data_IF_047014364846
#
_entry.id   IF_047014364846
#
_cell.length_a   1.000
_cell.length_b   1.000
_cell.length_c   1.000
_cell.angle_alpha   90.00
_cell.angle_beta   90.00
_cell.angle_gamma   90.00
#
_symmetry.space_group_name_H-M   'P 1'
#
loop_
_entity.id
_entity.type
_entity.pdbx_description
1 polymer ?
#
# COMPACT_ATOMS: atom_id res chain seq x y z
N UNK A 1 -31.09 -9.25 22.96
CA UNK A 1 -29.58 -8.97 23.21
C UNK A 1 -29.65 -8.88 24.24
N UNK A 2 -28.01 -9.96 24.91
CA UNK A 2 -27.62 -9.27 26.13
C UNK A 2 -26.19 -8.60 25.70
N UNK A 3 -26.16 -7.45 26.20
CA UNK A 3 -24.92 -6.45 25.83
C UNK A 3 -23.86 -7.22 26.56
N UNK A 4 -22.63 -7.33 26.25
CA UNK A 4 -21.72 -7.42 27.15
C UNK A 4 -20.20 -6.80 27.64
N UNK A 5 -20.38 -5.87 28.32
CA UNK A 5 -19.43 -4.88 28.63
C UNK A 5 -18.40 -5.15 29.37
N UNK A 6 -18.10 -6.22 29.17
CA UNK A 6 -17.17 -7.35 30.46
C UNK A 6 -15.29 -6.88 30.46
N UNK A 7 -15.22 -6.16 29.29
CA UNK A 7 -13.75 -5.57 29.23
C UNK A 7 -13.73 -3.64 29.45
N UNK A 8 -14.60 -3.52 29.56
CA UNK A 8 -14.67 -1.99 29.56
C UNK A 8 -14.63 -1.57 31.65
N UNK A 9 -13.73 -0.46 31.92
CA UNK A 9 -13.46 -0.39 33.23
C UNK A 9 -14.21 0.01 34.21
N UNK A 10 -14.10 -0.57 35.29
CA UNK A 10 -14.11 0.47 36.87
C UNK A 10 -14.10 1.66 36.66
N UNK A 11 -14.94 2.79 36.67
CA UNK A 11 -15.09 3.79 36.54
C UNK A 11 -13.48 4.77 37.83
N UNK A 12 -13.44 3.83 38.81
CA UNK A 12 -12.88 4.32 40.24
C UNK A 12 -11.15 3.82 39.99
N UNK A 13 -10.96 2.98 39.03
CA UNK A 13 -9.50 2.20 38.59
C UNK A 13 -8.43 3.32 37.79
N UNK A 14 -7.70 3.94 38.41
CA UNK A 14 -7.24 4.98 37.27
C UNK A 14 -5.79 4.30 36.56
N UNK A 15 -5.91 2.98 35.61
CA UNK A 15 -4.89 3.02 35.03
C UNK A 15 -5.70 2.46 33.42
N UNK A 16 -7.04 2.09 33.60
CA UNK A 16 -7.06 2.90 32.16
C UNK A 16 -6.57 2.96 30.99
N UNK A 17 -6.13 1.87 30.06
CA UNK A 17 -5.73 2.14 28.92
C UNK A 17 -7.37 2.21 28.12
N UNK A 18 -7.98 3.27 27.57
CA UNK A 18 -9.18 4.01 26.89
C UNK A 18 -9.02 2.76 25.83
N UNK A 19 -10.33 1.28 26.41
CA UNK A 19 -10.90 0.51 25.27
C UNK A 19 -12.16 0.74 25.44
N UNK A 20 -12.58 1.11 23.63
CA UNK A 20 -13.84 1.45 23.44
C UNK A 20 -15.03 0.06 23.92
N UNK A 21 -16.27 0.39 24.11
CA UNK A 21 -17.10 -0.54 24.33
C UNK A 21 -17.56 -1.12 22.78
N UNK A 22 -17.45 -2.54 22.91
CA UNK A 22 -18.05 -3.32 22.00
C UNK A 22 -19.32 -2.40 20.67
N UNK A 23 -20.34 -1.91 21.85
CA UNK A 23 -21.51 -1.35 21.18
C UNK A 23 -20.93 0.33 20.86
N UNK A 24 -20.09 0.65 21.10
CA UNK A 24 -19.61 2.19 20.14
C UNK A 24 -19.94 2.37 19.39
N UNK A 25 -20.57 3.00 18.66
CA UNK A 25 -20.63 3.24 17.50
C UNK A 25 -19.41 3.79 16.99
N UNK A 26 -18.59 2.85 15.92
CA UNK A 26 -17.05 3.53 15.12
C UNK A 26 -17.51 4.24 14.07
N UNK A 27 -17.21 5.54 13.47
CA UNK A 27 -17.17 5.92 12.31
C UNK A 27 -16.62 4.95 11.36
N UNK A 28 -17.77 4.65 10.47
CA UNK A 28 -16.56 4.00 9.43
C UNK A 28 -16.31 4.54 8.15
N UNK A 29 -14.65 4.84 7.90
CA UNK A 29 -13.79 6.43 6.92
C UNK A 29 -14.52 5.61 5.52
N UNK A 30 -15.44 4.43 5.34
CA UNK A 30 -15.70 4.24 3.86
C UNK A 30 -17.23 4.60 3.81
N UNK A 31 -17.35 5.76 2.91
CA UNK A 31 -18.79 6.12 2.40
C UNK A 31 -19.11 5.60 1.30
N UNK A 32 -20.19 4.91 1.35
CA UNK A 32 -20.68 3.65 0.58
C UNK A 32 -21.41 4.09 -0.56
N UNK A 33 -21.72 6.00 -0.59
CA UNK A 33 -22.16 5.90 -1.71
C UNK A 33 -21.06 6.15 -2.95
N UNK A 34 -19.94 6.22 -2.49
CA UNK A 34 -18.53 6.45 -3.31
C UNK A 34 -17.57 5.30 -3.22
N UNK A 35 -17.71 4.27 -2.50
CA UNK A 35 -16.74 2.97 -2.21
C UNK A 35 -17.76 2.18 -3.49
N UNK A 36 -18.02 2.51 -4.65
CA UNK A 36 -18.39 1.58 -5.72
C UNK A 36 -17.47 1.24 -6.62
N UNK A 37 -17.31 -0.06 -6.57
CA UNK A 37 -16.16 -1.15 -7.44
C UNK A 37 -16.41 -1.46 -9.09
N UNK A 38 -18.14 -1.01 -8.91
CA UNK A 38 -17.67 -1.29 -10.81
C UNK A 38 -17.77 0.41 -11.15
N UNK A 39 -17.98 1.56 -10.70
CA UNK A 39 -17.44 2.34 -11.29
C UNK A 39 -16.18 3.12 -11.42
N UNK A 40 -15.28 2.04 -9.68
CA UNK A 40 -13.62 2.23 -10.01
C UNK A 40 -13.02 0.91 -11.02
N UNK A 41 -13.66 -0.05 -11.44
CA UNK A 41 -13.35 -0.69 -12.35
C UNK A 41 -13.51 0.02 -13.94
N UNK A 42 -14.33 0.61 -13.97
CA UNK A 42 -14.51 1.54 -15.23
C UNK A 42 -13.43 2.38 -15.50
N UNK A 43 -13.16 2.87 -14.38
CA UNK A 43 -12.50 4.15 -14.28
C UNK A 43 -10.46 3.44 -15.00
N UNK A 44 -10.50 2.42 -14.16
CA UNK A 44 -9.24 1.78 -14.22
C UNK A 44 -9.48 1.10 -15.58
N UNK A 45 -10.18 0.75 -16.08
CA UNK A 45 -10.10 0.44 -17.51
C UNK A 45 -9.94 1.73 -18.30
N UNK A 46 -10.51 2.16 -18.38
CA UNK A 46 -10.23 4.05 -19.48
C UNK A 46 -8.69 4.16 -19.17
N UNK A 47 -8.28 4.66 -17.72
CA UNK A 47 -7.01 4.50 -17.80
C UNK A 47 -5.61 3.44 -17.92
N UNK A 48 -6.42 2.70 -18.25
CA UNK A 48 -5.32 1.20 -18.39
C UNK A 48 -5.29 1.22 -20.22
N UNK A 49 -6.01 2.17 -20.88
CA UNK A 49 -5.45 2.27 -22.66
C UNK A 49 -5.73 3.88 -22.61
N UNK A 50 -5.42 4.52 -21.96
CA UNK A 50 -5.07 5.88 -21.72
C UNK A 50 -3.70 6.39 -22.05
N UNK A 51 -2.93 5.72 -23.04
CA UNK A 51 -1.68 6.42 -23.78
C UNK A 51 -0.82 8.00 -23.44
N UNK A 52 -2.35 8.95 -23.10
CA UNK A 52 -1.67 10.14 -22.24
C UNK A 52 -1.11 9.98 -20.93
N UNK A 53 -1.50 9.24 -20.18
CA UNK A 53 -1.01 8.63 -18.76
C UNK A 53 0.56 8.27 -18.82
N UNK A 54 1.16 7.75 -19.64
CA UNK A 54 2.32 6.99 -19.95
C UNK A 54 3.76 8.20 -20.20
N UNK A 55 4.14 8.31 -18.86
CA UNK A 55 5.49 8.86 -19.00
C UNK A 55 6.44 9.02 -20.48
N UNK A 56 6.98 9.69 -21.01
CA UNK A 56 7.90 9.30 -22.24
C UNK A 56 8.94 9.04 -22.11
N UNK A 57 9.34 10.02 -20.70
CA UNK A 57 11.05 9.80 -20.31
C UNK A 57 10.97 8.58 -19.21
N UNK A 58 12.18 8.23 -19.47
CA UNK A 58 12.54 7.10 -18.54
C UNK A 58 12.76 7.53 -16.83
N UNK A 59 11.90 6.58 -16.54
CA UNK A 59 12.08 6.83 -14.62
C UNK A 59 13.04 6.64 -13.84
N UNK A 60 14.31 5.89 -14.35
CA UNK A 60 15.69 5.89 -14.47
C UNK A 60 17.15 7.04 -15.60
N UNK A 61 16.97 8.07 -14.71
CA UNK A 61 18.01 8.71 -15.58
C UNK A 61 19.30 8.50 -15.89
N UNK A 62 19.51 6.57 -15.45
CA UNK A 62 20.86 6.44 -16.27
C UNK A 62 20.73 5.47 -17.50
N UNK A 63 21.31 5.88 -18.66
CA UNK A 63 21.77 4.99 -19.72
C UNK A 63 22.70 4.34 -19.33
N UNK A 64 23.06 3.39 -19.24
CA UNK A 64 23.85 2.17 -18.94
C UNK A 64 25.12 2.36 -19.76
N UNK A 65 26.24 3.06 -18.88
CA UNK A 65 27.28 3.53 -19.21
C UNK A 65 27.92 2.61 -19.57
N UNK A 66 28.35 1.84 -21.38
CA UNK A 66 28.74 0.69 -22.02
C UNK A 66 27.29 -0.10 -21.76
N UNK A 67 26.77 -0.29 -22.99
CA UNK A 67 25.52 -1.13 -23.22
C UNK A 67 25.81 -2.68 -22.92
N UNK A 68 24.88 -3.09 -22.07
CA UNK A 68 25.09 -4.80 -21.40
C UNK A 68 25.97 -5.93 -22.52
N UNK A 69 26.95 -5.98 -22.27
CA UNK A 69 28.01 -6.89 -22.76
C UNK A 69 28.33 -7.64 -21.89
N UNK A 70 28.25 -8.89 -22.51
CA UNK A 70 28.95 -10.35 -21.97
C UNK A 70 30.24 -9.45 -21.34
N UNK A 71 30.58 -10.57 -20.01
CA UNK A 71 31.61 -10.48 -19.78
C UNK A 71 33.05 -11.09 -19.86
N UNK A 72 34.03 -10.56 -20.26
CA UNK A 72 35.28 -11.23 -21.16
C UNK A 72 35.78 -12.60 -20.00
N UNK A 73 36.61 -13.58 -20.37
CA UNK A 73 37.14 -14.64 -19.74
C UNK A 73 37.68 -14.44 -18.68
N UNK A 74 38.26 -13.43 -18.33
CA UNK A 74 39.14 -13.24 -16.99
C UNK A 74 38.49 -12.16 -16.20
N UNK A 75 36.89 -11.55 -16.88
CA UNK A 75 36.52 -10.35 -16.06
C UNK A 75 35.44 -11.26 -14.79
N UNK A 76 36.01 -11.17 -13.48
CA UNK A 76 35.50 -11.12 -12.49
C UNK A 76 36.18 -12.64 -11.85
N UNK A 77 37.70 -12.88 -12.29
CA UNK A 77 38.06 -13.93 -11.62
C UNK A 77 39.49 -13.01 -10.87
N UNK A 78 39.52 -13.74 -9.56
CA UNK A 78 40.56 -13.16 -8.81
C UNK A 78 41.89 -13.44 -9.12
N UNK A 79 43.03 -12.79 -9.34
CA UNK A 79 44.11 -13.05 -9.62
C UNK A 79 45.11 -13.33 -8.03
N UNK A 80 45.70 -14.22 -8.10
CA UNK A 80 46.42 -14.72 -6.80
C UNK A 80 47.42 -14.28 -7.33
N UNK A 81 48.61 -13.82 -6.24
CA UNK A 81 49.73 -13.09 -6.17
C UNK A 81 50.76 -13.99 -6.25
#
# INVERSE_FOLDING_TARGET
MSSSDSYVSRQGDKAEIPVQADDTKVEDPIDETTADTDAQLERDDADAIDKSNIISERTRHAEPAGGYREPGDDEGIPVDE
#
